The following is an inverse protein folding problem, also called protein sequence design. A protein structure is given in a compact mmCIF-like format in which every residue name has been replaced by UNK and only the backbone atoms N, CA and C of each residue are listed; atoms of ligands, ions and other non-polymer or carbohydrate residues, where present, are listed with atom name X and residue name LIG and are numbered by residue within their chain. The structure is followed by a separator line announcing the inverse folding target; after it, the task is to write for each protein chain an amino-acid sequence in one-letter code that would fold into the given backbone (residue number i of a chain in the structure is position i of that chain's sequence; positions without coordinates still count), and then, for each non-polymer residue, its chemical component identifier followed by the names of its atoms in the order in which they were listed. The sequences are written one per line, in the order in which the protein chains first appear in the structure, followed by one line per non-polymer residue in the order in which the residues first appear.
data_IF_826326793443
#
_entry.id   IF_826326793443
#
_cell.length_a   1.000
_cell.length_b   1.000
_cell.length_c   1.000
_cell.angle_alpha   90.00
_cell.angle_beta   90.00
_cell.angle_gamma   90.00
#
_symmetry.space_group_name_H-M   'P 1'
#
loop_
_entity.id
_entity.type
_entity.pdbx_description
1 polymer ?
#
# COMPACT_ATOMS: atom_id res chain seq x y z
N UNK A 1 -15.13 6.92 -31.53
CA UNK A 1 -15.67 8.23 -30.59
C UNK A 1 -14.35 8.56 -29.96
N UNK A 2 -13.69 9.72 -30.66
CA UNK A 2 -12.26 10.36 -30.41
C UNK A 2 -12.84 10.96 -28.73
N UNK A 3 -11.81 10.52 -28.38
CA UNK A 3 -11.60 11.10 -26.49
C UNK A 3 -10.83 12.76 -26.82
N UNK A 4 -12.23 13.67 -26.60
CA UNK A 4 -11.33 14.93 -26.21
C UNK A 4 -11.22 15.85 -25.25
N UNK A 5 -10.24 14.69 -24.28
CA UNK A 5 -9.52 14.93 -23.25
C UNK A 5 -8.26 14.43 -22.94
N UNK A 6 -6.89 15.21 -22.51
CA UNK A 6 -5.88 14.50 -22.42
C UNK A 6 -5.79 13.58 -21.20
N UNK A 7 -6.49 13.35 -20.26
CA UNK A 7 -7.16 12.35 -19.04
C UNK A 7 -7.31 11.07 -19.64
N UNK A 8 -6.39 10.24 -19.34
CA UNK A 8 -6.98 8.39 -20.16
C UNK A 8 -7.40 7.67 -19.13
N UNK A 9 -8.84 8.16 -18.38
CA UNK A 9 -9.23 7.04 -17.68
C UNK A 9 -9.47 5.80 -17.34
N UNK A 10 -8.80 5.31 -18.71
CA UNK A 10 -8.75 3.68 -18.92
C UNK A 10 -7.44 3.10 -18.33
N UNK A 11 -6.41 4.01 -17.95
CA UNK A 11 -4.98 2.84 -17.24
C UNK A 11 -4.85 2.78 -16.26
N UNK A 12 -5.83 1.49 -15.89
CA UNK A 12 -5.75 0.82 -14.96
C UNK A 12 -4.38 0.22 -15.12
N UNK A 13 -3.14 0.64 -14.29
CA UNK A 13 -2.21 0.19 -14.71
C UNK A 13 -2.15 -1.35 -13.30
N UNK A 14 -2.54 -2.56 -13.80
CA UNK A 14 -2.45 -3.57 -12.63
C UNK A 14 -1.32 -4.55 -12.89
N UNK A 15 -0.79 -4.18 -11.68
CA UNK A 15 0.94 -4.13 -12.05
C UNK A 15 0.51 -5.75 -11.84
N UNK A 16 1.25 -6.12 -12.81
CA UNK A 16 1.72 -7.38 -13.04
C UNK A 16 3.11 -8.36 -11.97
N UNK A 17 2.49 -9.48 -11.98
CA UNK A 17 3.78 -10.19 -11.45
C UNK A 17 5.37 -9.91 -11.81
N UNK A 18 6.56 -9.63 -10.68
CA UNK A 18 7.77 -8.77 -10.98
C UNK A 18 8.42 -9.94 -11.72
N UNK A 19 9.51 -9.78 -11.68
CA UNK A 19 10.58 -10.40 -12.94
C UNK A 19 10.89 -12.08 -11.78
N UNK A 20 11.01 -12.82 -12.44
CA UNK A 20 11.18 -14.35 -12.46
C UNK A 20 12.22 -14.73 -11.53
N UNK A 21 13.38 -13.90 -11.96
CA UNK A 21 14.66 -14.22 -11.35
C UNK A 21 14.91 -13.41 -10.05
N UNK A 22 14.01 -12.06 -9.99
CA UNK A 22 13.63 -11.78 -8.49
C UNK A 22 13.10 -12.24 -7.59
N UNK A 23 12.04 -12.68 -8.07
CA UNK A 23 11.23 -13.79 -6.96
C UNK A 23 12.17 -15.13 -6.98
N UNK A 24 12.98 -15.81 -7.78
CA UNK A 24 13.34 -16.91 -7.32
C UNK A 24 14.83 -16.48 -6.13
N UNK A 25 15.62 -15.23 -6.39
CA UNK A 25 16.56 -14.86 -5.53
C UNK A 25 15.94 -14.46 -3.96
N UNK A 26 14.50 -14.19 -4.44
CA UNK A 26 14.10 -13.45 -3.01
C UNK A 26 13.94 -14.93 -1.91
N UNK A 27 12.88 -16.22 -3.07
CA UNK A 27 13.05 -17.07 -1.82
C UNK A 27 14.28 -17.60 -1.74
N UNK A 28 15.33 -17.92 -2.35
CA UNK A 28 16.61 -18.10 -2.06
C UNK A 28 17.01 -17.68 -1.00
N UNK A 29 17.39 -16.57 -0.59
CA UNK A 29 17.36 -15.77 0.67
C UNK A 29 16.61 -15.99 1.50
N UNK A 30 15.26 -16.46 1.66
CA UNK A 30 14.03 -16.02 2.72
C UNK A 30 15.11 -18.18 3.09
N UNK A 31 14.55 -18.65 2.19
CA UNK A 31 15.43 -20.08 2.43
C UNK A 31 16.44 -20.12 3.39
N UNK A 32 17.69 -19.56 2.66
CA UNK A 32 18.97 -19.33 3.37
C UNK A 32 18.88 -18.35 5.06
N UNK A 33 17.74 -17.38 5.17
CA UNK A 33 17.61 -16.97 6.64
C UNK A 33 16.87 -18.38 7.19
N UNK A 34 16.13 -18.91 6.89
CA UNK A 34 15.41 -19.49 7.70
C UNK A 34 16.12 -20.78 8.27
N UNK A 35 17.16 -21.38 7.21
CA UNK A 35 18.12 -22.75 7.48
C UNK A 35 19.27 -21.93 8.28
N UNK A 36 19.32 -20.75 8.17
CA UNK A 36 20.59 -20.02 9.45
C UNK A 36 19.68 -20.41 10.59
N UNK A 37 18.87 -19.71 10.54
CA UNK A 37 17.82 -19.40 11.82
C UNK A 37 17.89 -21.02 12.97
N UNK A 38 16.98 -22.02 12.12
CA UNK A 38 17.10 -23.49 12.33
C UNK A 38 18.79 -23.65 12.73
N UNK A 39 19.12 -23.96 11.65
CA UNK A 39 20.93 -23.89 12.39
C UNK A 39 21.37 -23.07 13.83
N UNK A 40 21.15 -22.04 13.56
CA UNK A 40 21.59 -21.52 15.15
C UNK A 40 20.59 -21.83 16.92
N UNK A 41 19.75 -22.54 15.99
CA UNK A 41 18.52 -22.81 17.33
C UNK A 41 19.19 -25.14 17.05
N UNK A 42 20.03 -25.23 16.50
CA UNK A 42 20.24 -26.96 16.21
C UNK A 42 19.25 -28.06 15.82
N UNK A 43 18.27 -26.92 15.08
CA UNK A 43 17.26 -27.59 14.54
C UNK A 43 18.06 -28.50 13.37
N UNK A 44 16.78 -29.77 13.20
CA UNK A 44 17.52 -30.71 12.28
C UNK A 44 16.84 -30.36 10.71
N UNK A 45 16.10 -29.32 10.51
CA UNK A 45 15.42 -29.27 9.30
C UNK A 45 16.65 -28.04 8.32
N UNK A 46 17.49 -27.50 9.07
CA UNK A 46 18.30 -26.47 7.97
C UNK A 46 19.15 -27.30 6.88
N UNK A 47 19.43 -28.15 6.45
CA UNK A 47 19.78 -29.01 5.26
C UNK A 47 18.33 -28.75 4.07
N UNK A 48 17.42 -29.00 4.96
CA UNK A 48 16.16 -29.28 3.59
C UNK A 48 15.93 -28.13 2.98
N UNK A 49 16.06 -26.63 4.27
CA UNK A 49 15.72 -25.56 3.81
C UNK A 49 17.20 -25.08 2.88
N UNK A 50 18.52 -25.27 3.01
CA UNK A 50 19.60 -24.78 2.10
C UNK A 50 19.48 -25.72 0.82
N UNK A 51 19.13 -27.02 0.78
CA UNK A 51 18.95 -27.59 -0.55
C UNK A 51 17.26 -26.66 -1.42
N UNK A 52 16.42 -26.55 -0.63
CA UNK A 52 15.72 -25.47 -1.40
C UNK A 52 16.29 -24.27 -1.34
N UNK A 53 16.79 -23.37 -1.17
CA UNK A 53 17.41 -22.24 -1.36
C UNK A 53 18.28 -22.03 -2.59
N UNK A 54 18.92 -23.73 -2.72
CA UNK A 54 20.25 -23.79 -3.42
C UNK A 54 19.39 -23.77 -4.81
N UNK A 55 18.23 -25.29 -4.90
CA UNK A 55 17.42 -25.42 -5.84
C UNK A 55 16.82 -23.77 -6.92
N UNK A 56 16.48 -22.81 -5.72
CA UNK A 56 15.45 -21.82 -6.02
C UNK A 56 16.40 -20.55 -6.93
N UNK A 57 17.80 -20.76 -6.12
CA UNK A 57 19.00 -19.84 -7.05
C UNK A 57 19.37 -20.59 -8.24
N UNK A 58 19.28 -22.03 -7.92
CA UNK A 58 19.84 -22.27 -9.62
C UNK A 58 19.15 -22.35 -10.97
N UNK A 59 17.58 -22.37 -10.43
CA UNK A 59 16.75 -21.96 -11.39
C UNK A 59 16.60 -20.77 -11.59
N UNK A 60 16.45 -19.41 -10.61
CA UNK A 60 16.68 -18.37 -11.26
C UNK A 60 18.04 -17.98 -11.93
N UNK A 61 19.00 -18.52 -11.99
CA UNK A 61 20.20 -18.06 -13.00
C UNK A 61 20.02 -18.55 -14.14
N UNK A 62 19.72 -19.91 -14.03
CA UNK A 62 19.61 -20.84 -15.20
C UNK A 62 18.57 -20.60 -15.60
N UNK A 63 17.78 -21.06 -15.65
CA UNK A 63 16.08 -20.66 -16.72
C UNK A 63 14.95 -20.25 -15.64
N UNK A 64 14.97 -19.15 -15.30
CA UNK A 64 14.23 -18.40 -14.93
C UNK A 64 12.58 -18.20 -15.22
N UNK A 65 12.57 -19.04 -16.21
CA UNK A 65 11.33 -19.05 -16.90
C UNK A 65 10.30 -19.91 -16.15
N UNK A 66 10.82 -21.02 -15.62
CA UNK A 66 10.56 -22.20 -14.95
C UNK A 66 9.92 -21.99 -13.54
N UNK A 67 10.43 -20.79 -12.87
CA UNK A 67 9.73 -19.87 -11.74
C UNK A 67 8.22 -19.17 -12.02
N UNK A 68 8.10 -18.96 -13.38
CA UNK A 68 6.91 -18.05 -13.67
C UNK A 68 5.41 -18.68 -13.19
N UNK A 69 5.26 -19.91 -13.31
CA UNK A 69 3.62 -19.83 -12.94
C UNK A 69 3.95 -19.85 -11.29
N UNK A 70 4.76 -20.35 -10.35
CA UNK A 70 4.90 -20.32 -9.33
C UNK A 70 4.94 -18.56 -8.36
N UNK A 71 5.51 -17.87 -9.72
CA UNK A 71 6.04 -16.16 -9.41
C UNK A 71 4.51 -15.97 -9.56
N UNK A 72 4.03 -16.50 -10.48
CA UNK A 72 2.31 -15.71 -11.03
C UNK A 72 1.44 -16.30 -9.47
N UNK A 73 1.35 -17.59 -9.42
CA UNK A 73 1.03 -17.89 -8.04
C UNK A 73 0.83 -17.02 -6.67
N UNK A 74 2.15 -16.72 -6.50
CA UNK A 74 2.86 -16.08 -5.18
C UNK A 74 2.34 -14.84 -5.11
N UNK A 75 2.39 -14.29 -6.46
CA UNK A 75 1.55 -12.77 -6.30
C UNK A 75 0.17 -12.49 -6.33
N UNK A 76 -0.39 -13.67 -6.56
CA UNK A 76 -2.02 -13.96 -6.81
C UNK A 76 -2.48 -14.39 -5.09
N UNK A 77 -1.35 -14.72 -4.28
CA UNK A 77 -1.57 -15.10 -3.07
C UNK A 77 -1.29 -13.44 -2.20
N UNK A 78 -0.69 -12.96 -2.66
CA UNK A 78 0.45 -11.78 -2.22
C UNK A 78 -1.13 -10.45 -2.29
N UNK A 79 -1.54 -10.33 -3.66
CA UNK A 79 -2.72 -9.87 -3.97
C UNK A 79 -3.99 -10.27 -3.07
N UNK A 80 -3.96 -11.28 -2.23
CA UNK A 80 -5.69 -12.05 -1.74
C UNK A 80 -5.20 -11.72 -0.11
N UNK A 81 -4.04 -11.64 0.10
CA UNK A 81 -3.61 -11.53 1.59
C UNK A 81 -3.58 -9.41 1.91
N UNK A 82 -3.35 -8.74 0.51
CA UNK A 82 -3.11 -7.66 0.64
C UNK A 82 -4.40 -7.13 0.58
N UNK A 83 -5.70 -7.77 -0.05
CA UNK A 83 -6.90 -7.21 0.18
C UNK A 83 -7.65 -7.72 1.63
N UNK A 84 -7.35 -8.56 2.39
CA UNK A 84 -7.45 -8.71 3.92
C UNK A 84 -6.55 -7.55 4.94
N UNK A 85 -5.16 -7.64 4.37
CA UNK A 85 -4.44 -6.71 5.28
C UNK A 85 -4.79 -5.60 5.34
N UNK A 86 -5.22 -4.88 4.24
CA UNK A 86 -5.02 -3.47 4.25
C UNK A 86 -6.52 -2.91 4.65
N UNK A 87 -7.63 -3.69 4.68
CA UNK A 87 -8.39 -3.33 5.97
C UNK A 87 -8.41 -3.57 6.88
N UNK A 88 -7.51 -3.87 7.25
CA UNK A 88 -7.20 -4.17 8.94
C UNK A 88 -6.05 -3.33 9.35
N UNK A 89 -5.11 -2.99 8.35
CA UNK A 89 -4.23 -1.99 8.48
C UNK A 89 -4.81 -0.04 8.47
N UNK A 90 -5.25 -0.48 7.91
CA UNK A 90 -6.29 0.94 7.74
C UNK A 90 -7.14 0.72 9.17
N UNK A 91 -8.18 -0.18 9.40
CA UNK A 91 -9.12 0.28 10.44
C UNK A 91 -8.32 0.07 12.04
N UNK A 92 -7.14 -0.57 11.96
CA UNK A 92 -5.97 0.20 13.33
C UNK A 92 -5.74 1.41 13.12
N UNK A 93 -5.23 2.27 12.16
CA UNK A 93 -4.99 3.41 11.77
C UNK A 93 -6.15 4.26 12.19
N UNK A 94 -7.06 3.84 12.00
CA UNK A 94 -8.44 5.01 12.28
C UNK A 94 -8.25 4.28 13.86
N UNK A 95 -8.48 3.53 14.26
CA UNK A 95 -8.97 3.34 16.06
C UNK A 95 -7.72 3.56 16.71
N UNK A 96 -6.70 3.87 16.09
CA UNK A 96 -5.40 4.24 17.10
C UNK A 96 -5.08 5.41 16.89
N UNK A 97 -5.04 6.06 15.72
CA UNK A 97 -4.49 7.85 15.45
C UNK A 97 -6.06 8.67 15.42
N UNK A 98 -6.71 8.26 14.49
CA UNK A 98 -7.52 8.93 14.01
C UNK A 98 -8.50 9.62 15.14
N UNK A 99 -9.12 8.65 15.61
CA UNK A 99 -10.51 8.32 16.42
C UNK A 99 -10.04 8.39 17.82
N UNK A 100 -8.76 8.68 18.25
CA UNK A 100 -8.49 9.23 19.56
C UNK A 100 -7.60 10.79 19.54
N UNK A 101 -7.24 10.95 18.27
CA UNK A 101 -7.11 12.44 17.85
C UNK A 101 -8.34 12.83 18.05
N UNK A 102 -9.54 12.46 17.46
CA UNK A 102 -11.06 12.92 17.50
C UNK A 102 -11.47 13.42 18.96
N UNK A 103 -11.34 12.25 20.22
CA UNK A 103 -11.19 12.04 21.64
C UNK A 103 -10.86 13.42 21.65
N UNK A 104 -9.22 13.54 21.62
CA UNK A 104 -8.20 14.44 22.30
C UNK A 104 -9.06 16.04 22.09
N UNK A 105 -9.18 16.32 20.74
CA UNK A 105 -9.70 17.46 20.13
C UNK A 105 -10.78 17.58 20.83
N UNK A 106 -11.89 16.78 21.24
CA UNK A 106 -13.54 17.03 21.86
C UNK A 106 -13.04 17.53 23.24
N UNK A 107 -12.30 16.81 24.12
CA UNK A 107 -11.97 17.11 25.08
C UNK A 107 -11.27 18.33 25.05
N UNK A 108 -11.04 18.78 24.76
CA UNK A 108 -9.78 20.09 24.29
C UNK A 108 -10.90 21.39 24.19
N UNK A 109 -12.14 21.05 23.57
CA UNK A 109 -13.93 21.38 23.32
C UNK A 109 -13.06 22.25 21.89
N UNK A 110 -12.53 21.54 21.03
CA UNK A 110 -11.91 22.48 19.76
C UNK A 110 -12.81 21.57 18.56
N UNK A 111 -13.95 22.21 17.95
CA UNK A 111 -14.61 21.85 16.99
C UNK A 111 -14.19 22.61 15.61
N UNK A 112 -13.05 21.71 15.18
CA UNK A 112 -12.23 22.19 14.15
C UNK A 112 -12.96 22.14 12.45
N UNK A 113 -14.04 20.94 12.89
CA UNK A 113 -15.59 20.76 11.87
C UNK A 113 -16.16 21.47 11.79
N UNK A 114 -16.79 22.48 12.46
CA UNK A 114 -18.25 23.04 13.19
C UNK A 114 -18.97 22.34 13.03
N UNK A 115 -19.29 20.77 13.58
CA UNK A 115 -20.35 20.23 13.21
C UNK A 115 -21.61 20.08 14.18
N UNK A 116 -21.21 21.51 15.11
CA UNK A 116 -22.74 21.26 15.59
C UNK A 116 -23.27 22.53 14.92
N UNK A 117 -24.70 22.47 14.91
CA UNK A 117 -25.54 22.99 14.30
C UNK A 117 -25.74 24.55 14.95
N UNK A 118 -25.61 25.44 14.38
CA UNK A 118 -26.07 27.24 14.72
C UNK A 118 -27.45 27.07 14.07
N UNK A 119 -28.52 26.78 14.50
CA UNK A 119 -29.87 27.58 14.35
C UNK A 119 -30.19 29.25 14.07
N UNK A 120 -29.07 29.80 14.52
CA UNK A 120 -29.49 31.32 14.71
C UNK A 120 -28.27 32.21 13.88
N UNK A 121 -27.42 30.78 12.93
CA UNK A 121 -26.67 31.63 12.34
C UNK A 121 -26.93 32.33 10.74
N UNK A 122 -26.83 32.82 10.10
CA UNK A 122 -27.25 33.96 9.17
C UNK A 122 -26.64 32.99 8.12
N UNK A 123 -25.60 32.33 8.00
CA UNK A 123 -24.88 31.59 7.10
C UNK A 123 -23.63 30.85 7.73
N UNK A 124 -23.41 29.91 7.17
CA UNK A 124 -21.82 28.66 8.05
C UNK A 124 -20.92 29.54 6.67
N UNK A 125 -20.94 30.57 5.68
CA UNK A 125 -19.90 30.39 5.29
C UNK A 125 -18.50 31.10 5.56
N UNK A 126 -17.90 30.63 5.67
CA UNK A 126 -16.17 31.25 6.32
C UNK A 126 -15.90 32.21 5.37
N UNK A 127 -15.72 33.59 5.60
CA UNK A 127 -15.16 34.31 4.72
C UNK A 127 -13.70 34.64 5.01
N UNK A 128 -13.49 34.53 4.50
CA UNK A 128 -11.26 34.60 4.20
C UNK A 128 -10.89 36.19 4.36
N UNK A 129 -10.24 35.97 5.09
CA UNK A 129 -9.17 37.32 5.54
C UNK A 129 -7.75 36.51 5.61
N UNK A 130 -7.47 37.53 4.28
CA UNK A 130 -7.55 38.32 3.08
C UNK A 130 -8.54 37.34 2.52
N UNK A 131 -9.50 38.45 1.90
CA UNK A 131 -10.26 38.11 0.59
C UNK A 131 -8.94 36.99 -0.32
N UNK A 132 -9.68 36.32 -1.13
CA UNK A 132 -8.89 35.42 -2.05
C UNK A 132 -8.54 36.26 -3.10
N UNK A 133 -7.19 36.01 -3.95
CA UNK A 133 -6.89 36.53 -5.17
C UNK A 133 -7.97 37.09 -6.07
N UNK A 134 -7.59 38.36 -6.52
CA UNK A 134 -8.81 39.13 -7.08
C UNK A 134 -9.10 38.15 -8.87
N UNK A 135 -10.27 37.77 -9.06
CA UNK A 135 -10.91 37.00 -10.56
C UNK A 135 -9.88 37.39 -11.24
N UNK A 136 -9.46 38.28 -11.02
CA UNK A 136 -8.67 38.64 -12.76
C UNK A 136 -6.99 37.93 -12.26
N UNK A 137 -6.92 37.38 -11.60
CA UNK A 137 -5.61 36.85 -11.11
C UNK A 137 -5.42 35.59 -11.87
N UNK A 138 -6.14 34.87 -12.57
CA UNK A 138 -6.61 33.64 -13.46
C UNK A 138 -6.29 33.91 -14.93
N UNK A 139 -4.99 34.08 -14.78
CA UNK A 139 -4.93 34.63 -16.63
C UNK A 139 -4.85 33.29 -17.54
N UNK A 140 -5.01 31.99 -17.32
CA UNK A 140 -5.22 31.01 -18.35
C UNK A 140 -5.70 29.81 -17.57
N UNK A 141 -7.12 30.21 -17.48
CA UNK A 141 -8.21 29.59 -16.95
C UNK A 141 -8.27 27.88 -17.96
N UNK A 142 -7.87 27.65 -19.49
CA UNK A 142 -8.04 27.22 -20.04
C UNK A 142 -6.54 26.51 -21.16
#
# INVERSE_FOLDING_TARGET
MAQGTHESYSREEVAGPGPERGFGIVMAVACAVVAAINLWYAGRWWPWFSVAGALFLGAALLRPAVLKPLNVLWFKFGMLLHKVVNPIVMGLLFFVTVWPTGLVMRALGRDLLRLKREPDADSYWIVRQPPGPAPESMKDQF
#
